data_IF_809812114875
#
_entry.id   IF_809812114875
#
_cell.length_a   1.000
_cell.length_b   1.000
_cell.length_c   1.000
_cell.angle_alpha   90.00
_cell.angle_beta   90.00
_cell.angle_gamma   90.00
#
_symmetry.space_group_name_H-M   'P 1'
#
loop_
_entity.id
_entity.type
_entity.pdbx_description
1 polymer ?
#
# COMPACT_ATOMS: atom_id res chain seq x y z
N UNK A 1 5.62 -4.69 -23.30
CA UNK A 1 5.44 -2.89 -22.22
C UNK A 1 6.51 -2.80 -21.43
N UNK A 2 7.03 -2.02 -20.97
CA UNK A 2 8.23 -1.36 -20.19
C UNK A 2 7.35 -1.96 -18.55
N UNK A 3 8.39 -2.06 -17.78
CA UNK A 3 7.77 -2.40 -16.49
C UNK A 3 8.61 -1.82 -15.60
N UNK A 4 7.97 -1.44 -14.84
CA UNK A 4 8.67 -0.11 -13.60
C UNK A 4 8.38 -0.67 -12.14
N UNK A 5 9.61 -0.77 -10.90
CA UNK A 5 9.57 -0.74 -10.11
C UNK A 5 9.87 0.00 -8.87
N UNK A 6 9.25 1.13 -8.13
CA UNK A 6 9.53 2.39 -7.57
C UNK A 6 9.63 1.74 -6.42
N UNK A 7 10.80 1.25 -5.54
CA UNK A 7 10.64 1.35 -3.93
C UNK A 7 10.71 2.86 -3.28
N UNK A 8 9.88 2.82 -2.04
CA UNK A 8 9.47 4.17 -1.42
C UNK A 8 10.01 3.70 0.36
N UNK A 9 10.54 4.87 0.33
CA UNK A 9 10.82 4.50 2.16
C UNK A 9 10.30 6.35 2.64
N UNK A 10 10.34 6.44 3.83
CA UNK A 10 10.63 7.38 4.59
C UNK A 10 11.35 7.06 5.99
N UNK A 11 12.28 8.36 6.24
CA UNK A 11 13.05 8.57 6.67
C UNK A 11 12.65 9.22 7.99
N UNK A 12 12.54 9.13 9.33
CA UNK A 12 12.23 10.35 10.20
C UNK A 12 13.85 10.26 11.46
N UNK A 13 14.86 8.90 11.50
CA UNK A 13 15.43 8.70 12.59
C UNK A 13 16.35 8.14 11.89
N UNK A 14 17.55 7.54 12.86
CA UNK A 14 18.58 6.80 12.45
C UNK A 14 18.38 5.74 12.15
N UNK A 15 17.33 4.83 12.90
CA UNK A 15 17.05 3.77 12.78
C UNK A 15 15.96 3.49 11.20
N UNK A 16 15.07 4.46 10.52
CA UNK A 16 14.64 4.61 9.28
C UNK A 16 15.80 4.44 8.56
N UNK A 17 16.87 5.44 8.78
CA UNK A 17 17.64 5.76 7.97
C UNK A 17 18.75 4.03 7.76
N UNK A 18 18.58 3.36 8.98
CA UNK A 18 19.93 1.87 9.07
C UNK A 18 18.74 1.30 8.10
N UNK A 19 17.22 0.91 7.94
CA UNK A 19 16.29 0.53 7.01
C UNK A 19 16.80 0.27 5.66
N UNK A 20 16.58 1.92 5.54
CA UNK A 20 16.83 2.75 4.03
C UNK A 20 17.78 1.49 3.54
N UNK A 21 19.15 1.99 4.11
CA UNK A 21 20.38 0.99 3.65
C UNK A 21 20.44 -0.03 3.00
N UNK A 22 19.88 -0.85 4.32
CA UNK A 22 19.60 -2.23 3.99
C UNK A 22 18.51 -2.91 2.99
N UNK A 23 17.50 -1.86 3.03
CA UNK A 23 16.96 -1.91 1.56
C UNK A 23 17.20 -1.46 0.34
N UNK A 24 18.25 -0.48 0.41
CA UNK A 24 18.90 0.28 -1.27
C UNK A 24 19.97 -1.51 -1.46
N UNK A 25 20.46 -1.95 -0.67
CA UNK A 25 21.60 -2.81 -1.17
C UNK A 25 20.52 -4.05 -1.68
N UNK A 26 19.57 -4.39 -1.33
CA UNK A 26 18.71 -5.09 -2.26
C UNK A 26 17.93 -4.55 -3.13
N UNK A 27 17.80 -3.21 -3.78
CA UNK A 27 17.36 -2.89 -4.86
C UNK A 27 18.65 -2.71 -5.87
N UNK A 28 19.62 -2.61 -5.16
CA UNK A 28 20.82 -2.43 -6.49
C UNK A 28 21.07 -4.07 -6.87
N UNK A 29 21.22 -4.87 -6.14
CA UNK A 29 20.96 -6.48 -6.29
C UNK A 29 19.92 -6.58 -7.76
N UNK A 30 18.33 -5.86 -7.14
CA UNK A 30 17.50 -6.07 -8.18
C UNK A 30 17.87 -5.16 -9.64
N UNK A 31 18.28 -4.27 -9.40
CA UNK A 31 18.97 -3.74 -11.08
C UNK A 31 19.93 -3.73 -11.78
N UNK A 32 20.72 -4.70 -10.62
CA UNK A 32 21.53 -5.80 -11.46
C UNK A 32 20.96 -6.62 -12.70
N UNK A 33 19.43 -7.18 -12.59
CA UNK A 33 18.82 -7.88 -13.06
C UNK A 33 18.19 -7.30 -13.70
N UNK A 34 18.04 -5.67 -14.17
CA UNK A 34 17.09 -5.42 -15.08
C UNK A 34 17.25 -5.94 -16.43
N UNK A 35 18.27 -5.95 -17.03
CA UNK A 35 18.26 -6.98 -18.30
C UNK A 35 17.57 -7.70 -18.11
N UNK A 36 18.07 -9.24 -17.49
CA UNK A 36 17.42 -10.17 -17.83
C UNK A 36 15.95 -10.04 -18.01
N UNK A 37 15.56 -9.07 -16.75
CA UNK A 37 13.76 -9.08 -16.62
C UNK A 37 13.07 -8.43 -17.27
N UNK A 38 13.50 -7.11 -17.92
CA UNK A 38 13.22 -5.88 -19.00
C UNK A 38 13.08 -4.99 -17.94
N UNK A 39 12.88 -5.15 -16.65
CA UNK A 39 12.79 -3.89 -15.48
C UNK A 39 13.59 -3.09 -15.43
N UNK A 40 12.73 -1.77 -15.03
CA UNK A 40 13.23 -0.46 -14.76
C UNK A 40 13.36 -0.66 -13.63
N UNK A 41 14.42 0.46 -12.39
CA UNK A 41 13.53 0.55 -11.18
C UNK A 41 14.35 2.21 -10.84
N UNK A 42 13.58 2.26 -9.39
CA UNK A 42 13.04 3.86 -8.74
C UNK A 42 13.13 3.66 -7.52
N UNK A 43 13.67 4.75 -7.13
CA UNK A 43 13.72 5.18 -5.43
C UNK A 43 12.99 6.16 -5.33
N UNK A 44 11.80 6.50 -4.57
CA UNK A 44 11.18 7.56 -4.13
C UNK A 44 11.73 7.44 -2.80
N UNK A 45 12.26 8.42 -2.37
CA UNK A 45 12.78 8.69 -1.03
C UNK A 45 12.14 9.90 -0.06
N UNK A 46 11.80 10.10 0.65
CA UNK A 46 10.73 11.19 1.46
C UNK A 46 11.81 10.90 3.12
N UNK A 47 11.78 12.40 3.84
CA UNK A 47 12.24 12.77 4.81
C UNK A 47 11.17 13.69 5.72
N UNK A 48 11.86 13.71 7.11
CA UNK A 48 10.80 14.06 8.18
C UNK A 48 11.30 15.83 7.94
N UNK A 49 10.38 16.78 7.84
CA UNK A 49 10.71 18.22 7.90
C UNK A 49 12.03 18.51 9.35
N UNK A 50 11.60 17.51 10.44
CA UNK A 50 12.63 17.99 11.34
C UNK A 50 14.06 17.40 11.47
N UNK A 51 14.50 16.18 10.10
CA UNK A 51 16.08 16.02 10.19
C UNK A 51 16.96 16.87 10.68
N UNK A 52 17.97 16.45 11.62
CA UNK A 52 19.35 16.84 11.93
C UNK A 52 20.15 17.13 10.84
N UNK A 53 21.15 18.08 10.77
CA UNK A 53 21.80 18.17 10.16
C UNK A 53 22.96 17.06 9.43
N UNK A 54 23.14 16.34 10.65
CA UNK A 54 23.93 15.42 10.86
C UNK A 54 23.64 14.06 9.67
N UNK A 55 22.19 13.60 9.82
CA UNK A 55 21.57 12.86 9.38
C UNK A 55 21.35 12.79 7.83
N UNK A 56 21.31 14.30 7.63
CA UNK A 56 20.65 14.90 6.24
C UNK A 56 22.00 14.70 5.33
N UNK A 57 23.03 14.86 6.08
CA UNK A 57 24.52 14.61 4.83
C UNK A 57 24.37 13.19 5.54
N UNK A 58 24.22 12.20 5.82
CA UNK A 58 23.96 10.96 5.72
C UNK A 58 22.88 10.46 4.86
N UNK A 59 21.99 10.71 4.56
CA UNK A 59 21.05 10.90 3.59
C UNK A 59 22.06 11.42 1.85
N UNK A 60 22.51 12.53 2.04
CA UNK A 60 22.30 13.12 0.86
C UNK A 60 23.94 12.19 0.46
N UNK A 61 24.91 11.59 0.90
CA UNK A 61 25.98 10.85 0.88
C UNK A 61 25.29 9.64 -0.02
N UNK A 62 24.44 9.38 1.06
CA UNK A 62 23.82 7.75 0.36
C UNK A 62 23.11 8.19 -0.82
N UNK A 63 22.35 9.01 -1.41
CA UNK A 63 21.72 9.30 -2.52
C UNK A 63 22.89 9.38 -4.01
N UNK A 64 24.23 10.37 -3.41
CA UNK A 64 25.34 10.75 -4.11
C UNK A 64 25.63 9.39 -4.80
N UNK A 65 25.95 8.26 -4.02
CA UNK A 65 26.17 6.84 -4.49
C UNK A 65 25.39 6.10 -4.90
N UNK A 66 24.33 6.19 -5.68
CA UNK A 66 23.20 5.78 -6.11
C UNK A 66 23.65 5.86 -7.73
N UNK A 67 23.05 3.89 -8.44
CA UNK A 67 23.81 3.85 -9.74
C UNK A 67 22.82 5.10 -10.56
N UNK A 68 23.57 5.80 -11.42
CA UNK A 68 23.00 6.65 -12.39
C UNK A 68 21.09 6.53 -13.29
N UNK A 69 21.42 4.48 -13.34
CA UNK A 69 20.58 4.64 -13.84
C UNK A 69 19.31 4.36 -13.06
N UNK A 70 19.47 4.42 -11.53
CA UNK A 70 18.31 4.61 -11.09
C UNK A 70 17.63 5.79 -11.18
N UNK A 71 15.59 5.78 -11.23
CA UNK A 71 15.08 7.01 -11.33
C UNK A 71 15.10 7.28 -9.79
N UNK A 72 15.56 9.16 -9.59
CA UNK A 72 15.49 9.28 -8.03
C UNK A 72 14.60 10.39 -8.10
N UNK A 73 13.28 10.18 -7.18
CA UNK A 73 12.42 11.14 -6.75
C UNK A 73 12.40 11.33 -5.24
N UNK A 74 13.22 12.38 -4.50
CA UNK A 74 13.34 12.79 -3.62
C UNK A 74 12.82 13.64 -2.86
N UNK A 75 12.21 13.76 -1.27
CA UNK A 75 10.95 15.27 -1.28
C UNK A 75 11.82 14.96 0.45
N UNK A 76 12.41 16.06 0.72
CA UNK A 76 12.53 17.05 1.79
C UNK A 76 11.68 17.01 2.94
N UNK A 77 9.91 16.64 2.83
CA UNK A 77 9.32 17.24 3.50
C UNK A 77 7.80 16.14 3.70
N UNK A 78 7.57 15.42 4.60
CA UNK A 78 6.64 14.52 4.76
C UNK A 78 5.64 15.04 4.45
N UNK A 79 4.53 14.80 3.62
CA UNK A 79 3.23 15.41 2.79
C UNK A 79 2.80 13.71 3.11
N UNK A 80 3.00 12.83 4.03
CA UNK A 80 1.91 11.45 4.39
C UNK A 80 2.44 10.47 2.66
N UNK A 81 1.91 9.16 3.07
CA UNK A 81 2.22 8.64 2.62
C UNK A 81 1.40 8.00 1.35
N UNK A 82 0.05 8.39 1.38
CA UNK A 82 -0.97 8.72 0.20
C UNK A 82 -0.15 9.77 -0.93
N UNK A 83 0.69 10.54 -0.55
CA UNK A 83 1.04 11.51 -1.44
C UNK A 83 2.16 10.94 -1.86
N UNK A 84 3.11 10.31 -1.27
CA UNK A 84 4.56 9.66 -1.84
C UNK A 84 3.38 8.25 -2.62
N UNK A 85 2.76 7.56 -2.77
CA UNK A 85 2.13 6.71 -3.55
C UNK A 85 1.81 7.37 -4.81
N UNK A 86 0.94 8.59 -4.66
CA UNK A 86 0.21 9.30 -5.74
C UNK A 86 1.37 9.78 -6.63
N UNK A 87 2.46 10.34 -6.04
CA UNK A 87 3.63 10.81 -6.76
C UNK A 87 4.49 9.89 -7.59
N UNK A 88 4.01 8.53 -7.34
CA UNK A 88 4.63 6.96 -7.74
C UNK A 88 3.86 7.17 -9.10
N UNK A 89 2.70 6.63 -8.86
CA UNK A 89 1.71 6.00 -9.83
C UNK A 89 0.95 6.98 -10.54
N UNK A 90 0.83 8.19 -10.46
CA UNK A 90 0.35 8.99 -11.21
C UNK A 90 1.69 9.81 -11.25
N UNK A 91 2.56 9.52 -11.71
CA UNK A 91 4.15 10.51 -12.37
C UNK A 91 3.72 10.81 -13.69
N UNK A 92 3.35 12.25 -14.04
CA UNK A 92 3.48 12.38 -15.39
C UNK A 92 5.07 11.82 -16.94
N UNK A 93 6.42 11.37 -15.94
CA UNK A 93 7.17 10.72 -16.30
C UNK A 93 6.80 9.47 -16.93
N UNK A 94 5.41 8.75 -16.63
CA UNK A 94 4.96 7.50 -16.89
C UNK A 94 4.24 7.94 -18.06
N UNK A 95 3.45 8.56 -18.48
CA UNK A 95 2.18 9.21 -19.15
C UNK A 95 2.77 8.67 -20.51
N UNK A 96 4.27 8.94 -21.16
CA UNK A 96 4.54 8.80 -22.64
C UNK A 96 4.47 7.42 -23.38
N UNK A 97 4.86 6.59 -22.48
CA UNK A 97 5.25 5.59 -22.93
C UNK A 97 4.49 4.20 -21.74
N UNK A 98 4.16 2.88 -22.31
CA UNK A 98 3.40 1.88 -22.05
C UNK A 98 4.42 1.42 -20.71
N UNK A 99 3.52 1.22 -19.77
CA UNK A 99 4.43 0.81 -18.33
C UNK A 99 3.01 0.25 -17.73
N UNK A 100 3.56 -0.51 -16.88
CA UNK A 100 3.21 -1.42 -15.75
C UNK A 100 4.38 -0.65 -14.96
N UNK A 101 3.64 -0.01 -14.00
CA UNK A 101 3.97 0.35 -12.51
C UNK A 101 4.01 -0.22 -11.32
N UNK A 102 5.03 -1.10 -10.52
CA UNK A 102 4.99 -1.40 -9.34
C UNK A 102 5.33 -0.40 -8.05
N UNK A 103 4.47 0.26 -7.26
CA UNK A 103 4.91 0.99 -5.99
C UNK A 103 4.97 -0.43 -4.76
N UNK A 104 6.50 0.08 -4.47
CA UNK A 104 6.79 -1.09 -3.43
C UNK A 104 7.28 -0.60 -2.14
N UNK A 105 6.99 -0.49 -0.51
CA UNK A 105 7.59 -0.22 0.84
C UNK A 105 9.04 -1.27 0.86
N UNK A 106 9.70 -0.77 0.96
CA UNK A 106 11.40 -1.32 0.61
C UNK A 106 12.09 -1.76 2.38
N UNK A 107 11.05 -1.46 3.14
CA UNK A 107 11.09 -2.25 4.57
C UNK A 107 10.53 -3.23 4.38
N UNK A 108 9.45 -3.39 3.74
CA UNK A 108 7.91 -4.98 3.42
C UNK A 108 8.50 -5.40 2.37
N UNK A 109 8.92 -5.25 1.52
CA UNK A 109 9.45 -6.18 0.35
C UNK A 109 10.62 -6.32 0.24
N UNK A 110 11.37 -7.69 -0.33
CA UNK A 110 12.65 -7.82 -0.93
C UNK A 110 12.63 -7.37 -2.30
N UNK A 111 13.46 -7.20 -3.03
CA UNK A 111 13.27 -6.62 -4.20
C UNK A 111 14.67 -7.91 -4.75
N UNK A 112 15.04 -9.03 -4.32
CA UNK A 112 15.56 -10.04 -5.18
C UNK A 112 15.09 -11.36 -5.06
N UNK A 113 15.88 -12.33 -5.65
CA UNK A 113 15.47 -13.67 -5.63
C UNK A 113 13.88 -13.83 -6.28
N UNK A 114 13.71 -14.88 -4.83
CA UNK A 114 11.83 -15.38 -5.66
C UNK A 114 10.94 -14.54 -5.41
N UNK A 115 11.54 -13.46 -4.11
CA UNK A 115 10.46 -12.15 -3.98
C UNK A 115 10.21 -11.32 -4.96
N UNK A 116 11.76 -11.10 -5.70
CA UNK A 116 11.02 -10.30 -7.19
C UNK A 116 10.79 -10.90 -8.53
N UNK A 117 10.97 -12.42 -8.23
CA UNK A 117 10.38 -13.49 -9.35
C UNK A 117 8.81 -13.20 -9.22
N UNK A 118 8.52 -13.32 -8.07
CA UNK A 118 6.75 -13.03 -7.77
C UNK A 118 5.75 -12.22 -7.90
N UNK A 119 7.08 -10.93 -7.79
CA UNK A 119 6.55 -9.61 -8.31
C UNK A 119 6.95 -9.13 -9.61
N UNK A 120 7.35 -9.59 -10.05
CA UNK A 120 7.53 -9.81 -12.16
C UNK A 120 6.25 -10.67 -12.25
N UNK A 121 5.97 -11.97 -11.50
CA UNK A 121 4.45 -12.56 -12.58
C UNK A 121 3.43 -11.86 -12.64
N UNK A 122 3.34 -10.95 -10.80
CA UNK A 122 2.21 -10.56 -10.90
C UNK A 122 1.71 -9.32 -11.87
N UNK A 123 2.97 -8.57 -12.26
CA UNK A 123 3.34 -7.49 -13.01
C UNK A 123 3.02 -7.91 -14.39
N UNK A 124 3.35 -9.58 -15.16
CA UNK A 124 2.97 -9.70 -16.11
C UNK A 124 1.29 -10.32 -16.09
N UNK A 125 1.17 -10.81 -14.77
CA UNK A 125 -0.69 -11.34 -14.49
C UNK A 125 -1.43 -9.94 -15.42
N UNK A 126 -1.30 -8.56 -14.58
CA UNK A 126 -1.54 -7.56 -14.75
C UNK A 126 -1.67 -6.89 -16.34
N UNK A 127 -0.51 -7.09 -16.70
CA UNK A 127 -0.08 -7.13 -18.09
C UNK A 127 -1.11 -8.08 -18.90
N UNK A 128 -1.08 -9.68 -18.99
CA UNK A 128 -1.68 -10.43 -19.95
C UNK A 128 -3.28 -10.30 -19.41
N UNK A 129 -3.67 -9.63 -18.40
CA UNK A 129 -5.29 -9.52 -18.04
C UNK A 129 -5.87 -8.46 -18.00
N UNK A 130 -5.11 -7.68 -18.67
CA UNK A 130 -5.44 -5.91 -19.16
C UNK A 130 -6.29 -5.86 -17.66
N UNK A 131 -5.84 -5.83 -16.89
CA UNK A 131 -6.46 -5.25 -15.35
C UNK A 131 -5.66 -3.48 -14.93
N UNK A 132 -6.43 -3.16 -14.30
CA UNK A 132 -5.98 -1.92 -14.12
C UNK A 132 -4.97 -1.65 -12.35
N UNK A 133 -5.57 -2.78 -11.92
CA UNK A 133 -4.67 -2.43 -10.27
C UNK A 133 -4.19 -4.19 -10.05
N UNK A 134 -3.26 -4.41 -9.49
CA UNK A 134 -2.93 -5.22 -8.73
C UNK A 134 -2.66 -5.22 -7.12
N UNK A 135 -3.04 -5.35 -6.43
CA UNK A 135 -2.33 -5.57 -4.83
C UNK A 135 -1.62 -7.12 -4.56
N UNK A 136 -0.67 -6.89 -4.12
CA UNK A 136 -0.07 -8.67 -4.04
C UNK A 136 -0.98 -8.76 -2.38
N UNK A 137 -0.45 -10.25 -2.47
CA UNK A 137 -1.36 -10.95 -1.22
C UNK A 137 0.14 -11.61 -0.64
N UNK A 138 0.48 -10.92 0.92
CA UNK A 138 1.34 -11.34 1.95
C UNK A 138 1.65 -12.54 2.44
N UNK A 139 2.54 -13.14 2.49
CA UNK A 139 3.17 -15.00 2.14
C UNK A 139 3.03 -15.09 3.82
N UNK A 140 3.00 -13.96 4.49
CA UNK A 140 3.33 -14.06 6.20
C UNK A 140 2.25 -13.51 6.87
N UNK A 141 2.11 -13.86 8.24
CA UNK A 141 0.95 -13.35 9.22
C UNK A 141 1.41 -11.72 9.25
N UNK A 142 -0.10 -11.03 9.18
CA UNK A 142 0.32 -9.43 8.88
C UNK A 142 0.35 -9.07 10.27
N UNK A 143 1.44 -7.84 10.34
CA UNK A 143 1.18 -7.50 12.25
C UNK A 143 1.67 -6.07 11.66
N UNK A 144 0.59 -5.25 11.98
CA UNK A 144 -0.03 -4.24 11.65
C UNK A 144 -0.05 -2.58 13.52
N UNK A 145 0.42 -3.12 14.02
CA UNK A 145 0.92 -2.38 15.25
C UNK A 145 1.39 -3.70 16.07
N UNK A 146 2.40 -2.48 16.81
CA UNK A 146 3.56 -3.57 18.30
C UNK A 146 2.56 -4.55 19.21
N UNK A 147 1.41 -4.31 19.40
CA UNK A 147 0.55 -4.44 20.43
C UNK A 147 -0.53 -5.68 19.28
N UNK A 148 -0.59 -6.90 20.38
CA UNK A 148 -1.25 -7.57 18.78
C UNK A 148 -2.75 -7.28 18.62
N UNK A 149 -3.83 -7.07 20.18
CA UNK A 149 -4.91 -6.36 20.01
C UNK A 149 -4.95 -5.16 18.92
N UNK A 150 -4.38 -4.05 18.64
CA UNK A 150 -4.01 -3.00 18.31
C UNK A 150 -3.92 -3.60 16.65
N UNK A 151 -3.28 -4.23 16.23
CA UNK A 151 -2.78 -4.73 15.19
C UNK A 151 -4.07 -5.26 14.22
N UNK A 152 -4.84 -6.41 15.45
CA UNK A 152 -6.04 -6.63 14.80
C UNK A 152 -7.41 -5.55 14.78
N UNK A 153 -7.22 -4.61 15.66
CA UNK A 153 -8.12 -3.55 15.15
C UNK A 153 -7.66 -3.20 13.88
N UNK A 154 -6.62 -2.63 13.52
CA UNK A 154 -6.08 -2.14 12.27
C UNK A 154 -6.43 -2.97 10.95
N UNK A 155 -6.44 -4.38 11.22
CA UNK A 155 -6.33 -5.88 9.94
C UNK A 155 -8.12 -5.28 9.98
N UNK A 156 -8.85 -5.47 10.74
CA UNK A 156 -10.14 -5.47 11.16
C UNK A 156 -11.17 -4.27 10.43
N UNK A 157 -10.52 -3.00 10.43
CA UNK A 157 -10.19 -2.13 9.58
C UNK A 157 -9.91 -1.75 8.07
N UNK A 158 -8.86 -2.59 7.56
CA UNK A 158 -8.65 -3.48 6.65
C UNK A 158 -9.45 -4.13 5.54
N UNK A 159 -10.14 -5.12 6.50
CA UNK A 159 -11.11 -5.78 5.94
C UNK A 159 -11.90 -5.04 5.44
N UNK A 160 -13.03 -4.57 5.90
CA UNK A 160 -14.14 -3.58 5.73
C UNK A 160 -13.82 -2.83 4.24
N UNK A 161 -12.17 -2.03 3.89
CA UNK A 161 -12.11 -1.79 2.66
C UNK A 161 -12.08 -2.73 1.71
N UNK A 162 -11.60 -4.08 1.98
CA UNK A 162 -11.27 -5.36 1.29
C UNK A 162 -12.87 -5.75 0.79
N UNK A 163 -13.66 -6.02 1.59
CA UNK A 163 -15.07 -6.02 1.37
C UNK A 163 -15.29 -5.24 0.51
N UNK A 164 -15.36 -3.52 0.41
CA UNK A 164 -15.85 -3.07 -0.45
C UNK A 164 -15.76 -3.20 -1.93
N UNK A 165 -14.24 -3.68 -2.17
CA UNK A 165 -13.91 -4.26 -3.59
C UNK A 165 -14.79 -5.56 -3.75
N UNK A 166 -15.05 -6.10 -2.66
CA UNK A 166 -15.25 -7.70 -2.61
C UNK A 166 -14.18 -9.17 -2.56
N UNK A 167 -14.64 -9.92 -1.81
CA UNK A 167 -13.05 -10.89 -1.80
C UNK A 167 -13.28 -11.78 -3.07
N UNK A 168 -14.30 -11.86 -3.92
CA UNK A 168 -14.02 -12.80 -4.91
C UNK A 168 -13.10 -11.60 -6.15
N UNK A 169 -13.01 -10.93 -5.95
CA UNK A 169 -12.04 -9.86 -6.74
C UNK A 169 -10.57 -10.11 -6.37
N UNK A 170 -10.27 -10.09 -5.18
CA UNK A 170 -9.30 -10.08 -4.48
C UNK A 170 -8.49 -11.33 -3.94
N UNK A 171 -9.36 -12.38 -3.65
CA UNK A 171 -8.82 -13.60 -3.26
C UNK A 171 -7.95 -14.22 -3.98
N UNK A 172 -6.52 -14.62 -3.81
CA UNK A 172 -5.67 -15.31 -4.87
C UNK A 172 -6.19 -16.34 -5.03
N UNK A 173 -6.75 -17.31 -6.25
CA UNK A 173 -6.86 -18.50 -6.62
C UNK A 173 -6.52 -19.68 -6.32
N UNK A 174 -5.31 -18.83 -6.55
CA UNK A 174 -4.13 -20.24 -7.21
C UNK A 174 -3.15 -20.66 -5.78
N UNK A 175 -3.63 -21.61 -5.29
CA UNK A 175 -2.92 -22.35 -4.19
C UNK A 175 -1.29 -23.07 -3.98
N UNK A 176 -0.73 -22.80 -5.35
CA UNK A 176 0.51 -22.80 -5.87
C UNK A 176 1.45 -23.11 -4.68
N UNK A 177 1.31 -21.68 -4.18
CA UNK A 177 2.33 -21.39 -3.25
C UNK A 177 1.92 -21.56 -1.19
N UNK A 178 0.49 -21.86 -1.06
CA UNK A 178 -0.02 -21.84 0.14
C UNK A 178 0.26 -20.90 1.33
N UNK A 179 0.40 -19.63 0.41
CA UNK A 179 1.29 -18.51 1.36
C UNK A 179 0.33 -17.57 1.92
N UNK A 180 -0.45 -17.62 1.85
CA UNK A 180 -1.17 -16.37 2.53
C UNK A 180 -1.47 -17.04 4.04
N UNK A 181 -0.46 -16.32 5.25
CA UNK A 181 -0.36 -17.07 6.68
C UNK A 181 -1.38 -16.37 7.54
N UNK A 182 -2.46 -15.28 7.08
CA UNK A 182 -2.88 -14.63 7.80
C UNK A 182 -4.61 -15.34 7.14
N UNK A 183 -5.00 -16.02 7.88
CA UNK A 183 -6.69 -16.73 7.67
C UNK A 183 -7.60 -15.86 7.14
N UNK A 184 -7.66 -14.38 7.76
CA UNK A 184 -8.66 -13.63 7.52
C UNK A 184 -8.52 -12.91 6.62
N UNK A 185 -7.03 -12.54 5.97
CA UNK A 185 -6.66 -11.95 4.27
C UNK A 185 -6.94 -13.36 3.16
N UNK A 186 -6.76 -14.49 3.61
CA UNK A 186 -6.98 -15.52 2.54
C UNK A 186 -8.19 -15.68 2.44
N UNK A 187 -9.26 -15.78 3.28
CA UNK A 187 -10.76 -15.97 2.89
C UNK A 187 -11.08 -14.79 2.57
N UNK A 188 -10.65 -13.66 2.50
CA UNK A 188 -11.63 -11.91 1.91
C UNK A 188 -10.69 -10.87 1.27
N UNK A 189 -9.33 -12.01 0.90
CA UNK A 189 -8.20 -11.11 0.21
C UNK A 189 -7.90 -9.10 0.78
N UNK A 190 -6.85 -9.31 0.37
CA UNK A 190 -6.03 -8.06 0.51
C UNK A 190 -6.38 -6.99 -0.31
N UNK A 191 -6.89 -5.76 0.65
CA UNK A 191 -6.64 -4.58 -0.88
C UNK A 191 -5.38 -3.80 -0.41
N UNK A 192 -4.79 -3.77 0.09
CA UNK A 192 -3.42 -2.99 0.40
C UNK A 192 -2.48 -3.69 1.00
N UNK A 193 -0.98 -3.78 0.53
CA UNK A 193 -0.29 -4.83 1.13
C UNK A 193 1.26 -3.90 0.73
N UNK A 194 1.32 -2.91 1.09
CA UNK A 194 2.91 -1.89 0.53
C UNK A 194 3.31 -2.51 -0.65
N UNK A 195 2.58 -3.20 -1.70
CA UNK A 195 2.98 -4.04 -3.14
C UNK A 195 1.15 -2.67 -3.75
N UNK A 196 1.95 -2.33 -4.90
CA UNK A 196 0.45 -1.49 -5.53
C UNK A 196 1.36 -1.72 -7.23
N UNK A 197 0.35 -2.58 -7.93
CA UNK A 197 0.58 -2.59 -9.47
C UNK A 197 -0.17 -1.63 -10.47
N UNK A 198 0.34 -1.32 -11.10
CA UNK A 198 -0.57 -0.32 -11.94
C UNK A 198 -0.43 -0.79 -13.39
N UNK A 199 -1.82 -0.47 -14.60
CA UNK A 199 -1.43 -0.54 -15.59
C UNK A 199 -1.40 0.54 -16.30
N UNK A 200 -0.78 1.37 -16.94
CA UNK A 200 -1.02 2.48 -17.35
C UNK A 200 -1.52 3.10 -18.52
N UNK A 201 -1.56 1.85 -19.04
CA UNK A 201 -2.05 1.42 -20.59
C UNK A 201 -3.20 0.62 -20.90
N UNK A 202 -3.96 0.54 -19.31
CA UNK A 202 -5.27 0.26 -19.59
C UNK A 202 -6.23 1.69 -19.75
N UNK A 203 -6.89 1.08 -20.25
CA UNK A 203 -8.44 2.26 -21.10
C UNK A 203 -8.70 3.46 -19.94
N UNK A 204 -8.69 2.69 -18.55
CA UNK A 204 -9.76 3.87 -17.46
C UNK A 204 -8.25 4.20 -16.79
N UNK A 205 -6.77 3.98 -16.97
CA UNK A 205 -6.03 5.00 -16.29
C UNK A 205 -6.24 6.22 -15.93
N UNK A 206 -6.52 6.79 -17.10
CA UNK A 206 -6.40 8.26 -17.09
C UNK A 206 -7.67 8.75 -16.43
N UNK A 207 -8.55 8.00 -16.57
CA UNK A 207 -9.97 8.22 -15.36
C UNK A 207 -9.42 7.96 -13.83
N UNK A 208 -9.25 7.09 -13.51
CA UNK A 208 -8.55 6.31 -12.34
C UNK A 208 -7.88 7.24 -11.89
N UNK A 209 -7.00 8.58 -12.71
CA UNK A 209 -5.88 9.48 -11.97
C UNK A 209 -6.44 10.64 -12.00
N UNK A 210 -7.51 10.91 -12.65
CA UNK A 210 -8.91 12.15 -12.51
C UNK A 210 -9.48 12.50 -11.34
N UNK A 211 -9.98 10.98 -11.11
CA UNK A 211 -10.75 10.54 -9.73
C UNK A 211 -9.96 10.47 -8.49
N UNK A 212 -8.64 10.11 -8.48
CA UNK A 212 -8.03 10.32 -7.41
C UNK A 212 -7.56 11.88 -6.68
N UNK A 213 -7.02 12.49 -8.20
CA UNK A 213 -6.36 13.97 -8.41
C UNK A 213 -7.68 14.85 -8.00
N UNK A 214 -9.17 14.39 -8.19
CA UNK A 214 -9.74 15.41 -7.74
C UNK A 214 -10.58 15.31 -6.16
N UNK A 215 -10.44 14.02 -6.22
CA UNK A 215 -10.61 13.96 -4.55
C UNK A 215 -9.57 13.70 -3.72
N UNK A 216 -8.43 13.93 -3.72
CA UNK A 216 -7.43 15.17 -3.27
C UNK A 216 -7.53 16.11 -2.81
N UNK A 217 -8.26 17.37 -3.99
CA UNK A 217 -8.21 18.79 -3.48
C UNK A 217 -9.32 18.49 -2.61
N UNK A 218 -10.16 17.75 -2.57
CA UNK A 218 -11.48 17.84 -1.15
C UNK A 218 -11.53 16.83 -0.31
N UNK A 219 -10.40 15.75 -0.18
CA UNK A 219 -10.47 15.33 0.82
C UNK A 219 -9.15 15.03 1.33
N UNK A 220 -8.76 14.81 2.69
CA UNK A 220 -7.02 14.96 3.26
C UNK A 220 -6.45 13.09 2.54
N UNK A 221 -6.52 13.13 1.41
CA UNK A 221 -5.72 11.60 1.29
C UNK A 221 -4.44 11.34 1.45
N UNK A 222 -3.66 11.81 2.00
CA UNK A 222 -2.24 11.93 2.38
C UNK A 222 -1.74 10.95 3.23
N UNK A 223 -2.76 10.35 3.68
CA UNK A 223 -2.50 8.98 4.72
C UNK A 223 -2.84 7.62 3.51
N UNK A 224 -2.82 6.91 4.32
CA UNK A 224 -3.26 5.48 3.90
C UNK A 224 -5.03 5.45 3.29
N UNK A 225 -6.09 6.45 3.53
CA UNK A 225 -6.51 6.92 3.03
C UNK A 225 -6.83 6.82 1.06
N UNK A 226 -5.96 7.51 0.64
CA UNK A 226 -5.56 7.70 -0.81
C UNK A 226 -5.17 6.06 -1.42
N UNK A 227 -4.88 5.55 -0.80
CA UNK A 227 -4.61 3.72 -0.70
C UNK A 227 -5.72 3.75 -1.18
N UNK A 228 -7.03 3.04 -0.01
CA UNK A 228 -8.08 2.79 -0.20
C UNK A 228 -8.48 2.87 -1.28
N UNK A 229 -8.71 4.48 -1.09
CA UNK A 229 -9.61 4.95 -2.21
C UNK A 229 -8.89 4.39 -3.86
N UNK A 230 -7.53 4.79 -3.90
CA UNK A 230 -7.53 4.44 -5.39
C UNK A 230 -7.62 2.36 -5.62
N UNK A 231 -7.41 1.78 -5.05
CA UNK A 231 -7.60 0.28 -4.85
C UNK A 231 -8.89 -0.24 -5.05
N UNK A 232 -10.23 0.34 -4.30
CA UNK A 232 -11.49 1.06 -4.56
C UNK A 232 -12.19 1.09 -5.68
N UNK A 233 -11.23 2.39 -6.38
CA UNK A 233 -12.16 2.83 -7.41
C UNK A 233 -10.79 2.06 -8.38
N UNK A 234 -10.13 1.89 -8.56
CA UNK A 234 -9.28 0.77 -9.53
C UNK A 234 -10.08 -0.48 -9.57
N UNK A 235 -11.23 -0.87 -8.91
CA UNK A 235 -11.88 -2.30 -9.01
C UNK A 235 -13.22 -2.12 -9.36
N UNK A 236 -13.82 -0.54 -9.65
CA UNK A 236 -14.97 -0.25 -9.71
C UNK A 236 -15.09 0.14 -11.74
N UNK A 237 -13.85 0.59 -11.92
CA UNK A 237 -13.02 0.51 -13.51
C UNK A 237 -12.80 -0.26 -14.17
N UNK A 238 -11.48 -0.90 -13.62
CA UNK A 238 -10.81 -1.69 -14.78
C UNK A 238 -10.33 -3.21 -14.21
N UNK A 239 -11.16 -4.02 -13.13
CA UNK A 239 -10.92 -5.08 -12.57
C UNK A 239 -9.19 -4.98 -11.78
N UNK A 240 -9.49 -6.15 -11.31
CA UNK A 240 -8.14 -6.39 -10.30
C UNK A 240 -7.57 -8.02 -10.63
N UNK A 241 -6.30 -7.98 -10.88
CA UNK A 241 -5.85 -8.94 -10.41
C UNK A 241 -4.84 -9.52 -9.39
N UNK A 242 -4.74 -10.64 -9.01
CA UNK A 242 -4.34 -10.60 -7.60
C UNK A 242 -3.24 -11.44 -7.74
N UNK A 243 -1.97 -11.56 -6.77
CA UNK A 243 -1.01 -12.68 -7.10
C UNK A 243 0.08 -12.74 -4.97
N UNK A 244 0.29 -13.33 -5.19
CA UNK A 244 1.59 -13.91 -4.05
C UNK A 244 2.93 -12.80 -3.61
N UNK A 245 3.10 -11.94 -2.56
CA UNK A 245 4.34 -11.50 -2.64
C UNK A 245 5.16 -11.89 -1.62
N UNK A 246 6.51 -11.91 -1.45
CA UNK A 246 7.21 -12.00 -0.58
C UNK A 246 7.53 -11.21 0.20
N UNK A 247 6.74 -11.06 1.70
CA UNK A 247 6.60 -10.00 2.68
C UNK A 247 7.84 -10.18 4.08
N UNK A 248 8.28 -8.64 4.24
CA UNK A 248 8.82 -9.19 5.76
C UNK A 248 7.90 -8.41 6.36
N UNK A 249 7.92 -8.85 8.06
CA UNK A 249 7.14 -8.44 9.03
C UNK A 249 7.73 -6.60 9.17
N UNK A 250 6.71 -6.30 9.16
CA UNK A 250 6.51 -4.46 9.66
C UNK A 250 7.23 -4.53 10.96
N UNK A 251 8.43 -3.28 10.80
CA UNK A 251 9.39 -2.80 11.82
C UNK A 251 8.93 -1.62 12.31
N UNK A 252 8.54 -1.55 13.50
CA UNK A 252 7.94 -0.48 14.57
C UNK A 252 8.87 0.19 15.33
N UNK A 253 9.60 1.30 14.28
CA UNK A 253 10.89 1.93 15.30
C UNK A 253 10.27 3.35 15.74
N UNK A 254 8.85 3.09 16.66
CA UNK A 254 8.84 3.69 17.94
C UNK A 254 7.56 2.51 18.82
N UNK A 255 8.32 2.52 19.56
CA UNK A 255 7.83 1.52 20.42
C UNK A 255 6.47 2.74 21.69
N UNK A 256 5.42 3.09 21.58
CA UNK A 256 4.70 3.49 22.31
C UNK A 256 4.02 2.29 23.22
N UNK A 257 3.29 2.75 24.77
CA UNK A 257 2.71 1.77 25.15
C UNK A 257 1.07 1.53 24.07
N UNK A 258 0.65 0.86 25.07
CA UNK A 258 -0.57 -0.25 24.51
C UNK A 258 -1.91 0.69 24.03
N UNK A 259 -2.24 1.53 25.30
CA UNK A 259 -2.94 2.42 25.12
C UNK A 259 -2.56 3.38 24.17
N UNK A 260 -1.59 4.51 24.04
CA UNK A 260 -1.38 5.45 23.58
C UNK A 260 -1.58 5.02 21.75
N UNK A 261 -0.81 3.73 21.58
CA UNK A 261 -1.29 3.33 20.17
C UNK A 261 -2.51 2.75 19.73
N UNK A 262 -3.08 2.29 21.04
CA UNK A 262 -4.93 1.80 20.42
C UNK A 262 -5.81 3.35 20.28
N UNK A 263 -5.23 4.67 20.88
CA UNK A 263 -6.00 6.05 20.96
C UNK A 263 -5.11 6.38 19.35
N UNK A 264 -3.65 6.21 19.03
CA UNK A 264 -3.43 6.56 17.81
C UNK A 264 -4.43 5.67 16.62
N UNK A 265 -4.41 4.30 16.30
CA UNK A 265 -5.26 3.71 15.76
C UNK A 265 -6.82 3.95 15.95
N UNK A 266 -7.51 4.10 16.66
CA UNK A 266 -9.04 5.16 17.07
C UNK A 266 -8.88 6.25 16.10
N UNK A 267 -8.41 7.23 16.47
CA UNK A 267 -8.02 8.23 15.49
C UNK A 267 -7.57 8.16 14.04
N UNK A 268 -6.80 7.28 13.74
CA UNK A 268 -6.66 7.51 12.33
C UNK A 268 -8.03 6.70 11.90
N UNK A 269 -8.52 5.81 12.72
CA UNK A 269 -9.43 4.96 11.59
C UNK A 269 -10.50 5.81 11.16
N UNK A 270 -11.31 6.74 12.33
CA UNK A 270 -12.24 7.81 12.00
C UNK A 270 -11.83 8.92 10.94
N UNK A 271 -10.57 9.30 11.39
CA UNK A 271 -10.15 10.40 10.21
C UNK A 271 -9.83 9.89 9.17
N UNK A 272 -9.61 8.26 8.51
CA UNK A 272 -9.00 8.01 7.02
C UNK A 272 -10.62 7.50 6.73
N UNK A 273 -11.68 7.28 7.55
CA UNK A 273 -12.96 6.94 7.27
C UNK A 273 -13.60 8.51 6.91
N UNK A 274 -13.47 9.33 7.34
CA UNK A 274 -13.96 10.61 7.29
C UNK A 274 -13.23 11.10 6.15
N UNK A 275 -12.33 11.16 5.43
CA UNK A 275 -11.84 11.47 4.32
C UNK A 275 -12.10 10.68 3.44
N UNK A 276 -12.81 9.21 2.88
CA UNK A 276 -13.06 8.27 2.33
C UNK A 276 -14.02 9.00 2.25
N UNK A 277 -15.24 9.50 2.87
CA UNK A 277 -16.59 9.35 3.06
C UNK A 277 -16.78 10.85 2.40
N UNK A 278 -15.67 11.38 2.13
CA UNK A 278 -15.72 12.66 1.54
C UNK A 278 -15.57 12.68 -0.34
N UNK A 279 -15.69 11.22 -0.07
CA UNK A 279 -15.77 11.17 -1.75
C UNK A 279 -16.46 10.38 -2.83
N UNK A 280 -16.71 9.79 -3.69
CA UNK A 280 -17.37 9.35 -4.31
C UNK A 280 -17.36 7.80 -4.92
N UNK A 281 -16.89 7.09 -3.57
CA UNK A 281 -16.78 6.16 -2.84
C UNK A 281 -18.08 6.15 -1.53
N UNK A 282 -17.96 7.31 -1.03
CA UNK A 282 -18.54 7.05 0.50
C UNK A 282 -20.18 6.19 0.57
N UNK A 283 -20.98 6.22 -0.64
CA UNK A 283 -22.25 5.23 -0.59
C UNK A 283 -21.45 3.71 -0.30
N UNK A 284 -20.70 3.65 -1.04
CA UNK A 284 -20.23 2.12 -1.03
C UNK A 284 -19.53 1.85 -0.23
N UNK A 285 -19.06 2.67 0.54
CA UNK A 285 -18.12 2.40 1.65
C UNK A 285 -19.34 2.09 2.70
N UNK A 286 -20.20 3.10 3.07
CA UNK A 286 -21.09 3.36 4.00
C UNK A 286 -22.52 2.03 3.95
N UNK A 287 -22.31 1.16 3.08
CA UNK A 287 -23.71 0.00 2.26
C UNK A 287 -22.32 -0.81 3.40
N UNK A 288 -21.66 -1.41 2.43
CA UNK A 288 -20.34 -2.19 3.68
C UNK A 288 -20.11 -2.38 4.92
N UNK A 289 -20.14 -1.19 5.61
CA UNK A 289 -19.83 -1.17 7.21
C UNK A 289 -21.14 -1.06 7.91
N UNK A 290 -22.61 -1.09 7.18
CA UNK A 290 -23.50 -1.28 7.93
C UNK A 290 -23.79 -1.99 7.52
N UNK A 291 -23.52 -3.56 6.61
CA UNK A 291 -23.89 -4.99 6.31
C UNK A 291 -23.49 -5.74 7.54
N UNK A 292 -24.68 -5.99 8.21
CA UNK A 292 -24.39 -7.24 9.06
C UNK A 292 -23.66 -8.53 8.42
N UNK A 293 -23.89 -8.88 7.37
CA UNK A 293 -23.31 -10.12 6.34
C UNK A 293 -21.43 -9.95 7.10
N UNK A 294 -21.14 -8.75 6.45
CA UNK A 294 -19.73 -8.00 6.76
C UNK A 294 -19.09 -8.39 7.65
N UNK A 295 -19.85 -7.93 8.77
CA UNK A 295 -19.35 -8.08 10.29
C UNK A 295 -19.20 -9.76 10.64
N UNK A 296 -20.24 -10.48 10.17
CA UNK A 296 -20.04 -12.30 10.56
C UNK A 296 -19.05 -12.27 9.97
N UNK A 297 -18.64 -12.66 8.33
CA UNK A 297 -18.09 -12.66 7.70
C UNK A 297 -16.47 -12.53 8.62
N UNK A 298 -16.09 -11.11 9.30
CA UNK A 298 -14.68 -10.64 9.29
C UNK A 298 -15.19 -11.23 11.68
N UNK A 299 -16.31 -11.64 11.70
CA UNK A 299 -15.66 -12.47 13.36
C UNK A 299 -16.00 -13.79 13.18
N UNK A 300 -15.58 -14.44 12.08
CA UNK A 300 -15.26 -15.63 12.07
C UNK A 300 -13.73 -16.03 12.41
N UNK A 301 -13.05 -14.14 12.24
CA UNK A 301 -11.64 -14.70 12.55
C UNK A 301 -11.19 -13.52 13.62
N UNK A 302 -12.18 -12.51 13.89
CA UNK A 302 -12.01 -11.81 15.44
C UNK A 302 -12.91 -11.66 16.29
N UNK A 303 -12.54 -11.14 17.85
CA UNK A 303 -13.71 -11.05 18.54
C UNK A 303 -14.79 -10.19 18.23
N UNK A 304 -16.10 -10.67 18.12
CA UNK A 304 -17.31 -9.94 17.82
C UNK A 304 -17.10 -8.30 18.08
N UNK A 305 -16.58 -8.52 19.32
CA UNK A 305 -16.79 -6.64 20.10
C UNK A 305 -15.84 -5.90 19.49
N UNK A 306 -14.60 -6.46 19.25
CA UNK A 306 -13.39 -5.84 18.13
C UNK A 306 -14.29 -5.33 16.91
N UNK A 307 -14.72 -6.18 16.12
CA UNK A 307 -15.36 -6.00 14.90
C UNK A 307 -16.67 -4.61 14.89
N UNK A 308 -17.14 -4.95 15.78
CA UNK A 308 -18.66 -4.37 16.61
C UNK A 308 -17.87 -2.33 16.42
N UNK A 309 -16.71 -2.65 17.56
CA UNK A 309 -15.87 -1.41 17.84
C UNK A 309 -15.43 -0.58 16.49
N UNK A 310 -14.84 -1.20 16.21
CA UNK A 310 -14.43 -1.01 14.55
C UNK A 310 -15.34 -0.30 13.40
N UNK A 311 -16.37 -1.00 12.92
CA UNK A 311 -17.87 -0.60 12.81
C UNK A 311 -17.73 0.47 13.11
N UNK A 312 -17.87 0.83 14.73
CA UNK A 312 -18.52 1.99 14.87
C UNK A 312 -17.83 3.30 15.00
N UNK A 313 -16.42 3.31 15.40
CA UNK A 313 -15.46 3.79 14.71
C UNK A 313 -15.74 4.29 12.75
N UNK A 314 -15.67 3.71 12.37
CA UNK A 314 -15.86 4.48 10.70
C UNK A 314 -17.27 4.55 10.55
N UNK A 315 -18.60 4.22 10.90
CA UNK A 315 -19.61 4.78 11.33
C UNK A 315 -19.49 6.78 11.58
N UNK A 316 -18.70 6.40 12.96
CA UNK A 316 -18.48 7.73 13.22
C UNK A 316 -17.54 8.72 12.53
N UNK A 317 -16.41 8.04 11.46
CA UNK A 317 -15.74 8.77 10.60
C UNK A 317 -16.71 9.35 9.39
N UNK A 318 -17.79 8.25 9.11
CA UNK A 318 -18.48 9.36 7.99
C UNK A 318 -19.70 10.34 8.25
N UNK A 319 -20.16 10.22 9.72
CA UNK A 319 -21.05 10.99 10.28
C UNK A 319 -20.21 12.49 10.46
N UNK A 320 -19.37 12.46 10.34
CA UNK A 320 -18.48 13.67 11.07
C UNK A 320 -17.90 14.72 9.51
N UNK A 321 -19.09 15.72 9.73
CA UNK A 321 -18.67 16.93 8.33
C UNK A 321 -17.36 17.47 8.49
#
# INVERSE_FOLDING_TARGET
>A
MEKYIVARHFINNEESLNEFEKGIDNLIIGLGLSKRYKLNFGLKLTTNDNINEELREKIKKKLEGLPLNLWLLYDPKNRGSGVSFRQIVFNPTFYEKKYIIGSIDIDQLSVKGDSLELLIELMEKVEKENTLYAPGSRDIQVKLAVYEKNSNLRKIHELFHSLAISSEKLIVKDDKYGLNADAAYKKIGESTTGVSIFNTTHPNYPELMNYTMRMARIADLTGFAGEYYTAIRSSLLGGISTGYIRAKENKFYHKKDEQTEKEGITNMIITQTRELGRTDIRNLLEKTIKENRNMGIISEFYDKSEVEFIRDLMLKGLMSN
#
